data_IF_171941014722
#
_entry.id   IF_171941014722
#
_cell.length_a   1.000
_cell.length_b   1.000
_cell.length_c   1.000
_cell.angle_alpha   90.00
_cell.angle_beta   90.00
_cell.angle_gamma   90.00
#
_symmetry.space_group_name_H-M   'P 1'
#
loop_
_entity.id
_entity.type
_entity.pdbx_description
1 polymer ?
#
# COMPACT_ATOMS: atom_id res chain seq x y z
N UNK A 1 19.27 11.93 -8.02
CA UNK A 1 19.59 12.41 -9.43
C UNK A 1 18.38 11.78 -10.22
N UNK A 2 17.48 10.88 -9.96
CA UNK A 2 16.31 10.48 -10.41
C UNK A 2 15.50 11.64 -10.61
N UNK A 3 14.74 11.41 -11.73
CA UNK A 3 13.41 11.98 -12.17
C UNK A 3 12.18 11.75 -12.13
N UNK A 4 12.44 10.11 -12.33
CA UNK A 4 11.20 9.57 -11.50
C UNK A 4 11.57 8.40 -10.33
N UNK A 5 10.81 8.12 -9.59
CA UNK A 5 11.09 6.69 -8.42
C UNK A 5 9.63 6.26 -8.14
N UNK A 6 9.64 4.98 -7.80
CA UNK A 6 8.66 3.83 -7.14
C UNK A 6 9.33 3.56 -5.83
N UNK A 7 8.72 3.73 -5.23
CA UNK A 7 8.20 2.77 -3.50
C UNK A 7 7.94 1.39 -3.80
N UNK A 8 8.49 0.09 -3.48
CA UNK A 8 7.80 -0.83 -3.11
C UNK A 8 8.14 -1.62 -2.15
N UNK A 9 7.05 -2.60 -2.17
CA UNK A 9 7.28 -3.71 -1.09
C UNK A 9 8.22 -4.84 -1.38
N UNK A 10 8.49 -6.00 -1.25
CA UNK A 10 8.87 -6.95 -1.08
C UNK A 10 7.38 -8.15 -1.49
N UNK A 11 7.37 -8.19 -2.19
CA UNK A 11 6.09 -9.49 -3.26
C UNK A 11 6.23 -10.41 -1.81
N UNK A 12 4.84 -10.87 -1.29
CA UNK A 12 4.61 -11.70 0.10
C UNK A 12 4.73 -13.04 -1.34
N UNK A 13 3.75 -13.10 -2.32
CA UNK A 13 3.47 -14.46 -2.89
C UNK A 13 3.44 -14.22 -4.39
N UNK A 14 3.95 -15.22 -5.23
CA UNK A 14 3.55 -14.91 -6.74
C UNK A 14 1.91 -14.57 -7.12
N UNK A 15 1.29 -14.90 -6.29
CA UNK A 15 -0.39 -15.07 -6.60
C UNK A 15 -0.73 -13.64 -6.00
N UNK A 16 -0.11 -12.71 -4.97
CA UNK A 16 -0.42 -11.44 -4.66
C UNK A 16 -0.62 -10.30 -6.17
N UNK A 17 -2.17 -9.82 -5.66
CA UNK A 17 -3.04 -9.04 -6.74
C UNK A 17 -2.16 -7.83 -6.46
N UNK A 18 -0.93 -7.50 -6.69
CA UNK A 18 0.31 -6.17 -7.10
C UNK A 18 1.11 -6.13 -8.33
N UNK A 19 0.68 -4.97 -9.07
CA UNK A 19 1.97 -5.03 -9.96
C UNK A 19 3.16 -5.09 -9.63
N UNK A 20 4.20 -5.37 -10.55
CA UNK A 20 5.37 -5.63 -10.53
C UNK A 20 6.27 -4.51 -10.84
N UNK A 21 7.23 -3.47 -10.80
CA UNK A 21 8.14 -3.18 -11.36
C UNK A 21 8.97 -3.55 -11.89
N UNK A 22 9.39 -3.91 -13.06
CA UNK A 22 10.24 -4.36 -13.65
C UNK A 22 11.11 -3.19 -15.11
N UNK A 23 11.60 -3.86 -15.50
CA UNK A 23 12.23 -3.65 -17.30
C UNK A 23 11.27 -4.16 -17.89
N UNK A 24 10.67 -3.90 -18.85
CA UNK A 24 9.96 -3.99 -20.07
C UNK A 24 10.78 -3.74 -21.63
N UNK A 25 11.23 -4.16 -22.42
CA UNK A 25 11.76 -3.97 -23.12
C UNK A 25 13.01 -2.99 -23.11
N UNK A 26 13.59 -3.48 -22.21
CA UNK A 26 14.31 -2.30 -21.63
C UNK A 26 14.48 -0.97 -21.02
N UNK A 27 12.97 -0.47 -21.44
CA UNK A 27 12.50 0.17 -20.03
C UNK A 27 11.52 -0.23 -18.93
N UNK A 28 12.07 1.24 -17.88
CA UNK A 28 10.97 0.97 -16.72
C UNK A 28 9.53 1.02 -17.50
N UNK A 29 9.01 -0.01 -16.10
CA UNK A 29 7.61 -0.31 -16.48
C UNK A 29 6.86 -0.86 -14.94
N UNK A 30 5.73 -0.99 -15.45
CA UNK A 30 4.89 -1.76 -14.52
C UNK A 30 3.71 -2.91 -14.84
N UNK A 31 4.35 -4.16 -14.72
CA UNK A 31 3.43 -5.12 -15.34
C UNK A 31 1.80 -5.28 -14.07
N UNK A 32 1.01 -4.96 -14.61
CA UNK A 32 0.16 -5.46 -13.59
C UNK A 32 -0.16 -7.09 -13.48
N UNK A 33 -0.72 -7.21 -12.16
CA UNK A 33 -0.99 -8.58 -12.04
C UNK A 33 -1.95 -9.30 -12.80
N UNK A 34 -3.05 -8.67 -13.72
CA UNK A 34 -3.77 -8.92 -14.56
C UNK A 34 -3.28 -9.18 -16.10
N UNK A 35 -1.69 -8.85 -15.88
CA UNK A 35 -1.37 -9.28 -17.22
C UNK A 35 0.01 -9.37 -17.61
N UNK A 36 0.57 -10.20 -16.63
CA UNK A 36 1.61 -11.17 -16.10
C UNK A 36 1.49 -12.42 -16.45
N UNK A 37 2.03 -13.32 -17.02
CA UNK A 37 2.38 -14.49 -17.41
C UNK A 37 2.44 -15.12 -16.28
N UNK A 38 1.90 -16.50 -16.01
CA UNK A 38 2.11 -17.32 -14.96
C UNK A 38 3.67 -17.60 -14.54
N UNK A 39 3.77 -18.06 -15.40
CA UNK A 39 5.69 -18.89 -15.65
C UNK A 39 6.13 -17.82 -15.41
N UNK A 40 6.42 -16.25 -15.35
CA UNK A 40 6.92 -15.48 -15.05
C UNK A 40 6.73 -14.92 -13.45
N UNK A 41 5.44 -14.80 -13.12
CA UNK A 41 4.96 -14.44 -11.75
C UNK A 41 5.52 -15.66 -10.93
N UNK A 42 5.51 -16.66 -11.33
CA UNK A 42 6.69 -18.06 -9.90
C UNK A 42 7.90 -17.99 -10.37
N UNK A 43 8.31 -16.69 -11.60
CA UNK A 43 9.96 -17.33 -11.52
C UNK A 43 10.57 -17.32 -10.28
N UNK A 44 11.80 -17.71 -10.10
CA UNK A 44 12.67 -17.58 -8.58
C UNK A 44 14.19 -17.44 -9.13
N UNK A 45 14.84 -16.95 -8.25
CA UNK A 45 16.19 -17.06 -8.11
C UNK A 45 17.05 -18.55 -7.78
N UNK A 46 17.45 -19.33 -8.76
CA UNK A 46 18.31 -20.62 -8.53
C UNK A 46 19.04 -20.30 -7.05
N UNK A 47 19.35 -18.68 -6.75
CA UNK A 47 20.41 -19.38 -5.64
C UNK A 47 19.83 -19.01 -4.16
N UNK A 48 18.80 -18.40 -4.43
CA UNK A 48 18.24 -18.21 -3.15
C UNK A 48 16.65 -18.18 -3.18
N UNK A 49 15.97 -18.82 -3.76
CA UNK A 49 14.68 -19.10 -4.25
C UNK A 49 13.79 -17.99 -3.66
N UNK A 50 13.86 -16.14 -3.81
CA UNK A 50 13.05 -15.52 -3.90
C UNK A 50 12.48 -15.29 -5.25
N UNK A 51 11.44 -14.62 -5.22
CA UNK A 51 10.94 -14.38 -6.23
C UNK A 51 11.36 -13.50 -7.32
N UNK A 52 12.02 -13.56 -8.74
CA UNK A 52 12.73 -12.85 -9.35
C UNK A 52 12.00 -11.35 -9.82
N UNK A 53 10.69 -11.28 -9.48
CA UNK A 53 9.70 -10.27 -9.97
C UNK A 53 9.03 -9.73 -8.60
N UNK A 54 9.53 -9.66 -7.57
CA UNK A 54 9.45 -9.03 -6.15
C UNK A 54 8.93 -7.74 -5.60
N UNK A 55 9.37 -6.41 -6.60
CA UNK A 55 9.30 -5.48 -6.41
C UNK A 55 7.81 -4.70 -6.77
N UNK A 56 7.20 -4.90 -5.56
CA UNK A 56 5.47 -5.11 -5.62
C UNK A 56 5.33 -3.30 -5.76
N UNK A 57 4.69 -2.72 -6.74
CA UNK A 57 4.26 -1.42 -7.26
C UNK A 57 3.07 -1.45 -5.68
N UNK A 58 3.24 -0.22 -5.02
CA UNK A 58 2.35 0.37 -3.89
C UNK A 58 1.41 1.25 -3.81
N UNK A 59 1.81 1.69 -5.38
CA UNK A 59 1.48 2.64 -5.71
C UNK A 59 1.82 4.50 -4.98
N UNK A 60 3.04 4.53 -4.85
CA UNK A 60 3.67 5.51 -4.21
C UNK A 60 4.75 5.89 -4.75
N UNK A 61 4.71 7.35 -5.28
CA UNK A 61 5.60 7.53 -6.65
C UNK A 61 6.41 9.07 -6.41
N UNK A 62 7.68 8.94 -6.81
CA UNK A 62 8.16 10.05 -6.74
C UNK A 62 8.24 10.86 -8.16
N UNK A 63 8.19 12.56 -8.51
CA UNK A 63 8.36 12.64 -9.84
C UNK A 63 9.21 14.13 -9.57
N UNK A 64 10.10 14.30 -10.35
CA UNK A 64 10.34 15.92 -10.01
C UNK A 64 9.52 16.52 -11.17
N UNK A 65 9.15 17.92 -10.93
CA UNK A 65 8.72 19.13 -11.63
C UNK A 65 8.99 19.00 -12.90
N UNK A 66 10.08 19.02 -13.06
CA UNK A 66 10.86 19.08 -14.94
C UNK A 66 10.45 17.55 -15.78
N UNK A 67 10.21 16.46 -14.93
CA UNK A 67 9.53 15.71 -15.48
C UNK A 67 7.95 15.58 -15.54
N UNK A 68 6.90 15.87 -15.19
CA UNK A 68 5.61 16.25 -14.83
C UNK A 68 5.20 17.16 -16.15
N UNK A 69 6.17 18.15 -16.40
CA UNK A 69 5.96 18.94 -17.32
C UNK A 69 6.52 18.50 -18.65
N UNK A 70 6.86 17.58 -18.97
CA UNK A 70 7.44 16.80 -19.63
C UNK A 70 6.19 15.95 -20.37
N UNK A 71 5.11 15.34 -19.04
CA UNK A 71 3.99 14.78 -19.67
C UNK A 71 3.36 14.59 -21.21
N UNK A 72 2.58 16.40 -21.16
CA UNK A 72 2.50 16.44 -22.04
C UNK A 72 2.80 16.36 -23.74
N UNK A 73 4.20 16.19 -23.75
CA UNK A 73 5.03 15.82 -24.87
C UNK A 73 5.12 14.30 -25.21
N UNK A 74 4.06 13.58 -24.26
CA UNK A 74 4.14 11.97 -24.46
C UNK A 74 3.01 11.15 -24.43
N UNK A 75 2.08 12.05 -24.23
CA UNK A 75 0.87 11.71 -23.40
C UNK A 75 -0.23 11.22 -24.54
N UNK A 76 0.27 11.09 -25.99
CA UNK A 76 -0.51 10.91 -26.61
C UNK A 76 -0.14 9.23 -27.17
N UNK A 77 1.11 9.05 -26.80
CA UNK A 77 1.57 7.63 -26.66
C UNK A 77 1.27 6.51 -25.48
N UNK A 78 0.78 7.47 -24.29
CA UNK A 78 0.43 6.34 -23.18
C UNK A 78 -0.80 5.62 -24.08
N UNK A 79 -1.35 4.07 -23.31
CA UNK A 79 -2.16 3.18 -23.76
C UNK A 79 -3.21 3.62 -23.10
N UNK A 80 -4.35 2.88 -23.52
CA UNK A 80 -5.65 2.36 -22.69
C UNK A 80 -5.69 0.96 -22.48
N UNK A 81 -5.50 0.95 -20.98
CA UNK A 81 -6.13 -0.35 -20.49
C UNK A 81 -7.23 -1.03 -20.43
N UNK A 82 -7.65 -1.80 -21.22
CA UNK A 82 -9.08 -2.45 -21.01
C UNK A 82 -9.69 -3.12 -19.93
N UNK A 83 -10.62 -3.01 -19.48
CA UNK A 83 -11.50 -3.39 -18.42
C UNK A 83 -12.75 -4.30 -18.71
N UNK A 84 -13.05 -5.06 -19.18
CA UNK A 84 -14.11 -5.76 -19.21
C UNK A 84 -15.35 -6.07 -18.29
N UNK A 85 -16.43 -5.12 -18.13
CA UNK A 85 -17.17 -5.35 -17.15
C UNK A 85 -18.85 -5.49 -17.26
N UNK A 86 -19.15 -5.32 -16.66
CA UNK A 86 -21.14 -5.37 -16.76
C UNK A 86 -21.59 -3.93 -16.02
N UNK A 87 -21.34 -2.92 -16.92
CA UNK A 87 -21.99 -2.01 -17.08
C UNK A 87 -23.47 -2.01 -17.02
N UNK A 88 -24.31 -1.54 -15.80
CA UNK A 88 -25.23 -1.11 -15.71
C UNK A 88 -26.06 -0.20 -16.95
N UNK A 89 -27.26 -0.17 -17.35
CA UNK A 89 -27.65 0.31 -18.78
C UNK A 89 -28.90 0.79 -18.19
N UNK A 90 -29.68 1.50 -19.16
CA UNK A 90 -30.98 2.04 -19.44
C UNK A 90 -31.28 1.62 -20.86
N UNK A 91 -32.72 0.38 -20.78
CA UNK A 91 -33.70 0.57 -21.97
C UNK A 91 -34.19 1.98 -22.82
N UNK A 92 -33.55 1.84 -23.90
CA UNK A 92 -33.89 3.19 -24.47
C UNK A 92 -35.43 3.24 -24.81
N UNK A 93 -35.96 2.22 -24.97
CA UNK A 93 -37.37 2.19 -25.51
C UNK A 93 -38.07 2.24 -24.28
N UNK A 94 -37.98 1.59 -23.13
CA UNK A 94 -38.57 1.72 -21.86
C UNK A 94 -38.33 2.43 -20.80
N UNK A 95 -36.83 2.89 -20.81
CA UNK A 95 -36.54 3.21 -19.71
C UNK A 95 -36.36 2.87 -18.75
N UNK A 96 -36.62 1.51 -18.48
CA UNK A 96 -35.77 0.84 -17.46
C UNK A 96 -34.77 0.65 -17.13
N UNK A 97 -34.15 0.36 -16.42
CA UNK A 97 -32.12 0.08 -15.58
C UNK A 97 -32.31 -1.20 -15.78
N UNK A 98 -31.34 -1.95 -16.63
CA UNK A 98 -31.13 -3.23 -17.33
C UNK A 98 -29.19 -3.85 -16.05
N UNK A 99 -29.70 -4.15 -15.66
CA UNK A 99 -28.02 -4.90 -14.62
C UNK A 99 -28.14 -6.59 -16.01
N UNK A 100 -26.89 -6.11 -16.04
CA UNK A 100 -26.66 -6.95 -17.66
C UNK A 100 -26.17 -8.47 -16.86
N UNK A 101 -26.20 -9.30 -17.44
CA UNK A 101 -25.94 -10.88 -17.13
C UNK A 101 -24.46 -11.12 -17.46
N UNK A 102 -24.41 -10.54 -18.52
CA UNK A 102 -23.26 -10.85 -19.22
C UNK A 102 -22.21 -9.81 -19.65
N UNK A 103 -21.37 -9.80 -20.10
CA UNK A 103 -19.91 -8.35 -20.08
C UNK A 103 -20.62 -7.78 -21.37
N UNK A 104 -20.93 -6.44 -21.23
CA UNK A 104 -21.32 -5.79 -22.35
C UNK A 104 -20.86 -4.28 -22.58
N UNK A 105 -19.84 -3.92 -22.10
CA UNK A 105 -19.13 -2.95 -22.14
C UNK A 105 -17.75 -2.99 -21.73
N UNK A 106 -16.87 -1.90 -22.54
CA UNK A 106 -15.55 -2.22 -21.72
C UNK A 106 -15.25 -0.71 -21.11
N UNK A 107 -13.95 -0.38 -20.00
CA UNK A 107 -13.83 0.67 -19.59
C UNK A 107 -12.49 0.49 -20.01
N UNK A 108 -12.07 2.15 -20.30
CA UNK A 108 -10.71 2.60 -20.67
C UNK A 108 -10.12 3.16 -19.55
N UNK A 109 -9.01 2.79 -19.24
CA UNK A 109 -8.09 3.01 -17.96
C UNK A 109 -6.71 3.41 -18.80
N UNK A 110 -6.24 4.80 -18.11
CA UNK A 110 -4.96 5.39 -18.24
C UNK A 110 -3.79 4.67 -16.66
N UNK A 111 -3.06 4.01 -16.74
CA UNK A 111 -2.41 4.02 -15.11
C UNK A 111 -0.74 5.23 -15.03
N UNK A 112 -0.97 5.36 -14.24
CA UNK A 112 -0.21 6.58 -13.26
C UNK A 112 1.42 6.58 -13.30
N UNK A 113 1.47 4.82 -13.37
CA UNK A 113 2.66 5.02 -13.39
C UNK A 113 3.06 4.35 -15.27
N UNK A 114 2.42 4.26 -16.00
CA UNK A 114 2.81 3.86 -17.56
C UNK A 114 3.35 5.16 -18.13
N UNK A 115 3.79 6.11 -17.27
CA UNK A 115 4.74 7.41 -17.68
C UNK A 115 6.19 6.79 -17.38
N UNK A 116 6.38 5.89 -16.61
CA UNK A 116 8.08 5.22 -16.31
C UNK A 116 8.63 4.98 -17.93
N UNK A 117 8.04 4.45 -18.26
CA UNK A 117 9.60 4.04 -19.94
C UNK A 117 9.96 5.48 -20.45
N UNK A 118 9.24 6.49 -19.99
CA UNK A 118 9.68 7.95 -20.23
C UNK A 118 10.68 8.75 -19.66
N UNK A 119 10.88 7.80 -18.26
CA UNK A 119 11.84 8.17 -17.42
C UNK A 119 13.22 8.40 -18.04
N UNK A 120 14.34 9.58 -17.71
CA UNK A 120 15.84 9.16 -17.94
C UNK A 120 16.42 8.39 -16.90
N UNK A 121 15.82 8.53 -15.82
CA UNK A 121 16.46 8.50 -14.69
C UNK A 121 15.51 7.80 -13.21
N UNK A 122 15.21 6.02 -13.29
CA UNK A 122 14.35 5.61 -12.31
C UNK A 122 15.25 5.30 -11.14
N UNK A 123 14.25 5.32 -9.70
CA UNK A 123 14.94 4.95 -8.31
C UNK A 123 13.94 3.97 -8.11
N UNK A 124 14.04 2.50 -8.17
CA UNK A 124 13.10 1.74 -7.53
C UNK A 124 13.53 1.94 -5.63
N UNK A 125 13.13 2.11 -5.08
CA UNK A 125 12.94 1.83 -3.16
C UNK A 125 12.19 0.74 -2.60
N UNK A 126 12.98 0.10 -2.10
CA UNK A 126 12.18 -1.36 -1.35
C UNK A 126 11.95 -0.50 0.02
N UNK A 127 10.64 -1.30 0.66
CA UNK A 127 10.63 -0.71 1.70
C UNK A 127 10.14 -2.22 2.98
N UNK A 128 10.18 -2.09 4.37
CA UNK A 128 9.32 -3.06 4.93
C UNK A 128 7.80 -2.84 4.87
N UNK A 129 7.12 -3.60 4.24
CA UNK A 129 5.63 -3.87 4.20
C UNK A 129 4.88 -3.20 5.72
N UNK A 130 5.40 -4.11 6.76
CA UNK A 130 5.01 -4.08 8.09
C UNK A 130 4.74 -2.50 8.33
N UNK A 131 5.74 -1.71 7.98
CA UNK A 131 5.94 -0.28 8.27
C UNK A 131 5.09 0.87 7.37
N UNK A 132 5.07 0.54 5.60
CA UNK A 132 4.44 1.47 4.72
C UNK A 132 3.41 0.81 4.10
N UNK A 133 2.91 -0.59 4.24
CA UNK A 133 1.62 -0.98 2.91
C UNK A 133 0.69 -2.07 3.92
N UNK A 134 -0.48 -1.43 4.13
CA UNK A 134 -1.54 -2.28 4.39
C UNK A 134 -2.77 -1.63 3.73
N UNK A 135 -3.22 -2.31 2.77
CA UNK A 135 -4.26 -1.32 1.68
C UNK A 135 -5.75 -1.96 1.97
N UNK A 136 -6.14 -0.65 1.93
CA UNK A 136 -8.02 -1.36 2.14
C UNK A 136 -8.66 -1.14 0.53
N UNK A 137 -9.10 -2.46 0.02
CA UNK A 137 -9.91 -2.98 -0.98
C UNK A 137 -10.81 -3.98 -1.01
N UNK A 138 -10.86 -4.87 0.03
CA UNK A 138 -12.34 -5.49 0.50
C UNK A 138 -12.89 -4.97 1.10
N UNK A 139 -13.98 -5.54 1.62
CA UNK A 139 -15.01 -5.91 2.50
C UNK A 139 -14.62 -5.61 3.86
N UNK A 140 -15.28 -5.19 4.87
CA UNK A 140 -15.45 -5.59 6.58
C UNK A 140 -15.37 -7.58 5.92
N UNK A 141 -14.35 -7.98 7.19
CA UNK A 141 -14.56 -9.67 7.52
C UNK A 141 -14.38 -10.46 6.54
N UNK A 142 -13.51 -9.70 5.40
CA UNK A 142 -12.75 -10.76 4.34
C UNK A 142 -11.61 -11.24 4.83
N UNK A 143 -10.50 -10.45 5.63
CA UNK A 143 -9.72 -11.18 5.89
C UNK A 143 -8.43 -11.29 5.31
N UNK A 144 -8.68 -10.44 4.27
CA UNK A 144 -7.28 -9.48 3.48
C UNK A 144 -7.60 -8.44 3.10
N UNK A 145 -6.59 -7.36 3.34
CA UNK A 145 -6.44 -6.08 2.91
C UNK A 145 -7.82 -5.06 3.02
N UNK A 146 -8.80 -5.42 4.20
CA UNK A 146 -10.05 -4.92 4.52
C UNK A 146 -9.90 -3.90 5.93
N UNK A 147 -11.13 -3.30 7.00
CA UNK A 147 -11.08 -2.55 7.57
C UNK A 147 -9.95 -2.95 9.04
N UNK A 148 -10.44 -4.23 9.12
CA UNK A 148 -9.58 -4.97 10.27
C UNK A 148 -8.22 -5.72 10.00
N UNK A 149 -7.87 -5.67 8.76
CA UNK A 149 -6.77 -5.80 8.41
C UNK A 149 -5.63 -4.22 8.57
N UNK A 150 -6.46 -3.11 7.96
CA UNK A 150 -5.39 -1.89 7.89
C UNK A 150 -5.60 -1.55 9.59
N UNK A 151 -6.62 -1.94 10.39
CA UNK A 151 -6.26 -1.51 11.77
C UNK A 151 -5.35 -2.29 12.53
N UNK A 152 -5.38 -3.34 12.36
CA UNK A 152 -4.14 -3.79 13.34
C UNK A 152 -3.33 -3.31 12.76
N UNK A 153 -2.97 -3.55 11.31
CA UNK A 153 -1.34 -3.07 10.97
C UNK A 153 -0.90 -1.67 11.75
N UNK A 154 -1.93 -0.99 11.97
CA UNK A 154 -1.70 0.58 12.12
C UNK A 154 -1.67 0.05 13.81
N UNK A 155 -2.21 -0.56 14.56
CA UNK A 155 -1.90 -0.82 15.39
C UNK A 155 -1.17 -1.54 16.02
N UNK A 156 -0.34 -2.75 15.38
CA UNK A 156 1.02 -3.01 16.31
C UNK A 156 2.20 -2.26 15.39
N UNK A 157 1.61 -1.37 14.18
CA UNK A 157 3.45 -0.48 14.38
C UNK A 157 3.08 0.56 15.30
N UNK A 158 2.08 1.44 15.55
CA UNK A 158 2.53 1.66 17.46
C UNK A 158 2.90 1.44 18.53
N UNK A 159 2.80 -0.17 18.53
CA UNK A 159 3.06 -1.00 19.88
C UNK A 159 4.59 -1.25 19.32
N UNK A 160 5.12 -1.35 18.71
CA UNK A 160 6.32 -1.43 17.53
C UNK A 160 7.07 -0.25 17.71
N UNK A 161 6.32 0.76 17.72
CA UNK A 161 7.51 2.08 17.59
C UNK A 161 7.55 2.30 19.31
N UNK A 162 6.46 2.07 20.53
CA UNK A 162 6.55 2.70 21.63
C UNK A 162 7.59 1.62 22.47
N UNK A 163 7.66 -0.44 22.08
CA UNK A 163 8.59 -0.76 22.82
C UNK A 163 9.63 -0.41 22.21
N UNK A 164 10.27 -0.43 20.89
CA UNK A 164 11.33 -0.08 20.13
C UNK A 164 12.09 1.46 20.99
N UNK A 165 11.29 2.07 21.46
CA UNK A 165 11.28 3.45 22.19
C UNK A 165 11.77 3.36 23.52
N UNK A 166 12.07 1.60 24.17
CA UNK A 166 12.07 1.21 25.54
C UNK A 166 10.82 1.55 26.15
N UNK A 167 9.21 1.89 26.21
CA UNK A 167 8.41 1.44 26.82
C UNK A 167 7.81 0.37 27.09
N UNK A 168 7.02 -0.16 27.49
CA UNK A 168 6.25 -1.43 28.28
C UNK A 168 4.66 -1.38 28.19
N UNK A 169 4.10 -2.24 27.52
CA UNK A 169 2.40 -2.40 26.91
C UNK A 169 2.14 -3.27 27.78
N UNK A 170 1.24 -2.64 28.87
CA UNK A 170 0.18 -3.67 30.30
C UNK A 170 -1.26 -3.41 29.12
N UNK A 171 -1.40 -4.64 28.83
CA UNK A 171 -2.84 -4.82 28.52
C UNK A 171 -3.67 -4.86 29.62
N UNK A 172 -4.62 -3.98 29.29
CA UNK A 172 -5.71 -3.23 30.38
C UNK A 172 -6.98 -4.37 30.26
N UNK A 173 -7.81 -4.76 31.64
CA UNK A 173 -8.80 -5.42 31.92
C UNK A 173 -9.91 -5.10 30.39
N UNK A 174 -10.24 -3.84 29.97
CA UNK A 174 -10.90 -3.65 29.15
C UNK A 174 -10.47 -3.20 27.80
N UNK A 175 -9.51 -3.52 27.41
CA UNK A 175 -8.82 -3.62 26.31
C UNK A 175 -9.07 -5.23 25.63
N UNK A 176 -10.15 -5.09 24.69
CA UNK A 176 -10.35 -6.66 23.45
C UNK A 176 -9.45 -7.00 22.66
N UNK A 177 -8.79 -6.03 22.75
CA UNK A 177 -6.72 -6.28 21.70
C UNK A 177 -7.71 -6.26 20.43
N UNK A 178 -7.95 -5.25 19.64
CA UNK A 178 -8.50 -5.47 18.35
C UNK A 178 -7.78 -6.47 17.37
N UNK A 179 -8.24 -7.28 16.84
CA UNK A 179 -7.62 -8.19 16.09
C UNK A 179 -5.87 -8.80 16.79
N UNK A 180 -6.26 -9.44 17.66
CA UNK A 180 -5.17 -9.83 18.57
C UNK A 180 -4.17 -8.68 19.00
N UNK A 181 -4.04 -7.18 19.04
CA UNK A 181 -3.35 -6.50 18.91
C UNK A 181 -3.32 -5.87 20.36
N UNK A 182 -2.66 -5.03 20.63
CA UNK A 182 -3.05 -4.24 22.17
C UNK A 182 -3.27 -3.04 21.33
N UNK A 183 -4.68 -2.47 22.20
CA UNK A 183 -5.35 -1.44 21.24
C UNK A 183 -4.36 -0.03 21.36
N UNK A 184 -3.51 0.20 21.13
CA UNK A 184 -2.84 1.23 21.61
C UNK A 184 -2.49 1.98 20.18
N UNK A 185 -3.22 3.32 20.14
CA UNK A 185 -2.77 4.16 18.99
C UNK A 185 -2.60 5.48 19.11
N UNK A 186 -1.07 5.75 18.47
CA UNK A 186 -0.24 7.21 18.41
C UNK A 186 -0.78 7.82 17.29
N UNK A 187 -1.38 9.44 17.73
CA UNK A 187 -1.60 10.06 16.50
C UNK A 187 -0.04 10.43 15.86
N UNK A 188 0.11 10.70 14.56
CA UNK A 188 0.97 10.88 13.78
C UNK A 188 1.88 12.27 14.55
N UNK A 189 0.57 13.31 14.80
CA UNK A 189 1.71 14.36 15.73
C UNK A 189 2.18 14.15 16.93
N UNK A 190 1.94 12.86 17.66
CA UNK A 190 2.89 12.44 18.58
C UNK A 190 4.25 12.25 18.12
N UNK A 191 4.27 11.14 16.71
CA UNK A 191 5.46 10.39 16.22
C UNK A 191 4.67 9.83 14.48
N UNK A 192 5.94 10.43 13.98
CA UNK A 192 5.25 10.20 12.13
C UNK A 192 5.83 8.56 12.08
N UNK A 193 7.29 8.25 12.67
CA UNK A 193 7.94 7.19 12.52
C UNK A 193 8.04 6.55 13.86
N UNK A 194 8.11 6.41 14.54
CA UNK A 194 8.42 6.47 15.76
C UNK A 194 9.50 6.76 16.77
N UNK A 195 9.90 8.06 15.86
CA UNK A 195 10.97 8.73 16.86
C UNK A 195 10.33 10.01 17.89
N UNK A 196 10.97 10.52 18.41
CA UNK A 196 10.98 11.37 19.64
C UNK A 196 10.36 10.69 20.98
N UNK A 197 10.27 9.26 21.05
CA UNK A 197 8.94 8.58 22.14
C UNK A 197 10.14 8.30 22.91
N UNK A 198 11.24 8.36 23.15
CA UNK A 198 12.45 7.44 23.99
C UNK A 198 12.25 8.60 25.22
N UNK A 199 12.47 9.78 24.94
CA UNK A 199 12.44 10.54 26.20
C UNK A 199 11.22 10.81 26.92
N UNK A 200 10.28 10.37 26.66
CA UNK A 200 8.99 10.08 27.22
C UNK A 200 8.92 9.02 27.99
N UNK A 201 9.15 7.92 27.19
CA UNK A 201 8.29 6.63 27.35
C UNK A 201 9.46 5.30 27.75
N UNK A 202 10.51 5.92 27.55
CA UNK A 202 11.90 4.58 27.74
C UNK A 202 11.79 4.03 29.88
N UNK A 203 11.49 2.96 30.07
CA UNK A 203 11.61 2.63 30.88
C UNK A 203 10.32 2.36 31.99
N UNK A 204 9.51 3.60 31.34
CA UNK A 204 7.72 3.27 31.58
C UNK A 204 7.25 2.34 31.08
N UNK A 205 5.66 2.62 31.16
CA UNK A 205 4.33 1.63 31.04
C UNK A 205 3.52 2.47 30.67
N UNK A 206 2.63 1.70 29.90
CA UNK A 206 1.37 2.40 29.44
C UNK A 206 -0.10 1.39 29.10
N UNK A 207 -0.89 1.59 29.61
CA UNK A 207 -2.17 1.15 29.94
C UNK A 207 -3.02 1.16 28.41
N UNK A 208 -3.10 -0.26 27.76
CA UNK A 208 -4.12 -0.07 26.64
C UNK A 208 -5.47 -0.55 27.23
N UNK A 209 -6.98 -0.35 26.41
CA UNK A 209 -6.88 0.12 25.42
C UNK A 209 -6.59 2.12 25.58
N UNK A 210 -5.55 2.53 24.44
CA UNK A 210 -5.78 4.00 24.76
C UNK A 210 -4.99 4.74 23.20
N UNK A 211 -6.00 5.46 23.57
CA UNK A 211 -5.31 6.46 21.58
C UNK A 211 -4.46 8.18 22.55
N UNK A 212 -3.71 8.42 21.85
CA UNK A 212 -2.83 9.57 22.38
C UNK A 212 -2.80 10.60 20.91
N UNK A 213 -3.19 11.29 21.37
CA UNK A 213 -3.33 12.78 20.02
C UNK A 213 -1.84 13.99 20.46
N UNK A 214 -1.30 13.50 21.46
CA UNK A 214 -0.24 14.76 21.51
C UNK A 214 0.83 14.28 22.77
N UNK A 215 1.71 14.97 22.60
CA UNK A 215 2.92 14.63 23.68
C UNK A 215 2.75 14.91 25.25
N UNK A 216 2.19 15.92 25.08
CA UNK A 216 1.46 15.85 26.49
C UNK A 216 0.84 15.41 27.10
N UNK A 217 -0.53 14.33 26.51
CA UNK A 217 -1.08 13.57 26.75
C UNK A 217 -0.39 12.10 26.83
N UNK A 218 0.54 11.84 26.07
CA UNK A 218 1.30 10.79 26.07
C UNK A 218 2.34 10.90 27.76
N UNK A 219 2.84 12.15 28.11
CA UNK A 219 3.51 12.34 29.33
C UNK A 219 2.38 11.66 30.53
N UNK A 220 1.16 11.86 30.49
CA UNK A 220 0.45 11.79 31.62
C UNK A 220 -0.32 10.18 31.52
N UNK A 221 -0.40 9.39 30.54
CA UNK A 221 -0.87 7.92 30.35
C UNK A 221 0.36 7.05 30.54
N UNK A 222 1.57 7.36 30.15
CA UNK A 222 2.70 6.83 30.73
C UNK A 222 2.66 6.58 32.75
N UNK A 223 3.16 5.43 33.20
CA UNK A 223 3.64 5.64 34.44
C UNK A 223 4.71 4.69 34.33
#
# INVERSE_FOLDING_TARGET
>A
NADCGAKVVRKNAPDEPVGVVCLRNAAFNVVEYSEIDEDVAHATNPKNGQLLYRAANIANHFYTADFLNKVESFEGDLEYHIARKKIKTVDMQTGDVIAPKQINGMKLEMFVFDVFPFTERMAVFEVDRREEFSPLKNAPGTGVDCPETSRRDILQQNVRFFEAAGGKIIVGEEDNQLEGTPTLELSPLVTYSGEGLAEIVAGKSIKTPVRVHSLEELKRVVF
#
